data_IF_068035710001
#
_entry.id   IF_068035710001
#
_cell.length_a   1.000
_cell.length_b   1.000
_cell.length_c   1.000
_cell.angle_alpha   90.00
_cell.angle_beta   90.00
_cell.angle_gamma   90.00
#
_symmetry.space_group_name_H-M   'P 1'
#
loop_
_entity.id
_entity.type
_entity.pdbx_description
1 polymer ?
#
# COMPACT_ATOMS: atom_id res chain seq x y z
N UNK A 1 1.43 3.17 40.42
CA UNK A 1 2.06 4.22 39.25
C UNK A 1 2.33 4.41 37.28
N UNK A 2 0.94 5.28 37.36
CA UNK A 2 0.90 5.87 36.28
C UNK A 2 1.31 4.72 34.75
N UNK A 3 -0.03 3.83 34.42
CA UNK A 3 0.28 3.00 33.01
C UNK A 3 -0.19 4.42 32.08
N UNK A 4 0.51 4.05 31.25
CA UNK A 4 0.31 4.95 29.76
C UNK A 4 -0.57 4.18 28.66
N UNK A 5 -1.79 5.06 28.48
CA UNK A 5 -3.03 5.13 27.52
C UNK A 5 -2.26 5.19 26.47
N UNK A 6 -2.65 4.20 25.07
CA UNK A 6 -2.43 4.46 24.01
C UNK A 6 -3.65 5.38 23.63
N UNK A 7 -3.39 6.42 23.70
CA UNK A 7 -4.87 7.29 23.24
C UNK A 7 -4.96 7.42 21.77
N UNK A 8 -5.96 6.60 21.28
CA UNK A 8 -6.75 6.62 19.57
C UNK A 8 -6.21 8.46 19.07
N UNK A 9 -5.82 8.41 18.22
CA UNK A 9 -5.26 9.67 17.40
C UNK A 9 -6.50 9.87 16.51
N UNK A 10 -6.82 10.98 17.42
CA UNK A 10 -7.75 11.42 16.60
C UNK A 10 -7.98 12.63 15.74
N UNK A 11 -7.30 11.42 14.32
CA UNK A 11 -6.98 12.09 12.66
C UNK A 11 -8.21 12.36 12.12
N UNK A 12 -8.65 13.79 11.91
CA UNK A 12 -9.78 14.57 11.38
C UNK A 12 -9.85 15.47 10.28
N UNK A 13 -8.45 14.95 9.60
CA UNK A 13 -8.12 15.59 8.13
C UNK A 13 -7.34 14.49 7.61
N UNK A 14 -7.09 14.08 6.51
CA UNK A 14 -6.35 13.01 5.85
C UNK A 14 -6.04 13.64 3.93
N UNK A 15 -5.10 13.65 3.66
CA UNK A 15 -4.85 13.81 2.02
C UNK A 15 -3.72 13.48 1.47
N UNK A 16 -3.14 13.70 0.41
CA UNK A 16 -1.87 14.25 0.04
C UNK A 16 -1.82 15.03 -0.72
N UNK A 17 0.23 15.75 -0.50
CA UNK A 17 0.62 17.10 -0.67
C UNK A 17 0.48 17.29 -1.98
N UNK A 18 0.29 15.76 -3.29
CA UNK A 18 0.31 16.08 -4.90
C UNK A 18 -0.75 16.70 -5.07
N UNK A 19 -1.44 16.91 -4.40
CA UNK A 19 -3.14 17.98 -4.71
C UNK A 19 -3.18 19.23 -3.96
N UNK A 20 -2.59 19.10 -2.77
CA UNK A 20 -2.42 20.49 -1.98
C UNK A 20 -1.18 20.60 -1.31
N UNK A 21 -0.26 21.55 -1.99
CA UNK A 21 1.21 21.54 -1.53
C UNK A 21 1.02 21.80 0.25
N UNK A 22 2.19 21.84 0.86
CA UNK A 22 2.27 22.10 2.41
C UNK A 22 2.27 23.48 2.83
N UNK A 23 2.06 24.71 1.85
CA UNK A 23 2.43 25.72 2.01
C UNK A 23 0.87 26.25 2.24
N UNK A 24 0.10 25.69 1.25
CA UNK A 24 -1.68 25.57 1.40
C UNK A 24 -2.28 25.16 2.19
N UNK A 25 -1.57 23.99 3.05
CA UNK A 25 -2.10 22.55 3.83
C UNK A 25 -1.82 24.00 5.18
N UNK A 26 -0.62 24.19 5.36
CA UNK A 26 -1.06 25.13 6.46
C UNK A 26 -1.61 26.56 6.57
N UNK A 27 -1.69 27.19 5.64
CA UNK A 27 -2.84 27.87 5.56
C UNK A 27 -4.06 27.67 6.07
N UNK A 28 -4.76 26.20 5.74
CA UNK A 28 -6.10 25.97 5.81
C UNK A 28 -5.74 25.28 7.34
N UNK A 29 -5.24 24.68 8.02
CA UNK A 29 -4.99 24.63 9.51
C UNK A 29 -5.05 26.03 10.19
N UNK A 30 -4.37 26.64 9.53
CA UNK A 30 -3.81 28.28 9.86
C UNK A 30 -5.49 29.23 10.23
N UNK A 31 -6.26 29.08 8.65
CA UNK A 31 -7.54 29.80 8.85
C UNK A 31 -8.22 29.29 10.17
N UNK A 32 -8.43 28.03 10.21
CA UNK A 32 -9.50 27.35 11.42
C UNK A 32 -8.80 26.89 13.02
N UNK A 33 -7.27 27.65 12.70
CA UNK A 33 -6.96 27.81 14.56
C UNK A 33 -6.49 26.65 14.71
N UNK A 34 -6.33 25.83 14.13
CA UNK A 34 -6.31 24.02 14.26
C UNK A 34 -4.71 24.39 15.31
N UNK A 35 -4.85 23.62 16.72
CA UNK A 35 -3.83 22.64 17.39
C UNK A 35 -4.10 21.38 16.94
N UNK A 36 -2.78 20.60 16.76
CA UNK A 36 -2.58 19.14 17.00
C UNK A 36 -1.53 19.17 16.04
N UNK A 37 -1.44 17.96 15.37
CA UNK A 37 -0.18 17.11 14.74
C UNK A 37 -0.75 16.70 13.35
N UNK A 38 0.27 17.79 12.19
CA UNK A 38 0.47 17.13 11.08
C UNK A 38 1.59 16.09 10.54
N UNK A 39 1.38 14.84 10.52
CA UNK A 39 1.98 13.88 10.40
C UNK A 39 2.19 13.86 9.02
N UNK A 40 3.34 13.56 7.74
CA UNK A 40 3.84 13.81 6.79
C UNK A 40 4.18 12.30 6.10
N UNK A 41 3.52 11.18 5.48
CA UNK A 41 4.49 10.20 5.46
C UNK A 41 4.90 9.95 3.73
N UNK A 42 5.85 9.85 3.32
CA UNK A 42 6.23 9.68 2.01
C UNK A 42 6.88 8.46 1.84
N UNK A 43 6.83 7.76 0.56
CA UNK A 43 7.83 6.56 0.44
C UNK A 43 8.93 6.92 -0.39
N UNK A 44 9.47 7.76 -0.63
CA UNK A 44 10.78 8.73 -0.45
C UNK A 44 11.65 9.49 0.23
N UNK A 45 11.23 9.00 1.42
CA UNK A 45 11.53 9.66 3.09
C UNK A 45 11.54 8.48 3.85
N UNK A 46 12.47 7.87 5.26
CA UNK A 46 12.93 6.80 5.64
C UNK A 46 11.62 6.79 6.65
N UNK A 47 11.55 8.13 6.81
CA UNK A 47 11.15 8.48 8.55
C UNK A 47 9.49 9.11 7.95
N UNK A 48 8.71 9.22 8.97
CA UNK A 48 7.53 10.35 8.85
C UNK A 48 8.12 11.55 9.34
N UNK A 49 7.74 12.80 8.39
CA UNK A 49 7.59 14.03 8.98
C UNK A 49 7.01 14.45 10.02
N UNK A 50 6.76 15.59 10.95
CA UNK A 50 5.81 15.73 11.81
C UNK A 50 5.64 17.42 11.63
N UNK A 51 4.85 18.10 11.94
CA UNK A 51 4.78 19.17 12.29
C UNK A 51 3.75 19.56 13.53
N UNK A 52 4.12 20.49 14.26
CA UNK A 52 3.27 20.88 15.24
C UNK A 52 2.68 21.76 15.52
N UNK A 53 1.47 22.01 15.32
CA UNK A 53 0.50 23.58 15.63
C UNK A 53 -0.65 23.89 16.87
N UNK A 54 -0.28 24.73 17.08
CA UNK A 54 -0.65 25.49 18.13
C UNK A 54 -1.18 26.48 17.88
N UNK A 55 -3.04 26.89 17.75
CA UNK A 55 -3.78 27.52 17.46
C UNK A 55 -3.71 28.23 15.87
N UNK A 56 -3.25 27.18 14.78
CA UNK A 56 -2.72 27.13 13.55
C UNK A 56 -1.27 27.63 13.25
N UNK A 57 -0.93 27.97 14.23
CA UNK A 57 0.90 28.22 13.87
C UNK A 57 1.61 27.28 13.95
N UNK A 58 2.72 26.55 12.86
CA UNK A 58 3.71 25.58 13.38
C UNK A 58 4.89 26.15 14.71
N UNK A 59 4.28 25.44 15.35
CA UNK A 59 5.41 25.68 16.62
C UNK A 59 6.89 24.67 16.70
N UNK A 60 6.82 24.07 16.63
CA UNK A 60 8.18 22.30 16.12
C UNK A 60 7.84 21.97 14.75
N UNK A 61 8.66 21.21 14.46
CA UNK A 61 8.80 20.26 13.46
C UNK A 61 9.87 18.92 13.75
N UNK A 62 9.47 18.07 12.85
CA UNK A 62 11.04 17.07 13.22
C UNK A 62 10.89 16.25 11.80
N UNK A 63 11.70 15.98 11.51
CA UNK A 63 11.99 15.22 9.75
C UNK A 63 13.65 14.88 10.65
N UNK A 64 13.57 13.02 10.35
CA UNK A 64 14.40 12.60 10.65
C UNK A 64 15.38 12.87 11.96
N UNK A 65 16.67 13.56 12.24
CA UNK A 65 17.36 13.96 13.29
C UNK A 65 17.27 15.46 13.30
N UNK A 66 16.34 16.10 12.15
CA UNK A 66 16.30 17.70 12.62
C UNK A 66 14.54 17.71 13.04
N UNK A 67 15.17 19.15 13.62
CA UNK A 67 14.33 19.37 14.75
C UNK A 67 13.81 21.24 14.25
N UNK A 68 12.81 21.70 14.80
CA UNK A 68 12.45 22.83 14.66
C UNK A 68 12.22 23.31 13.30
N UNK A 69 12.37 24.52 13.25
CA UNK A 69 12.56 25.39 11.72
C UNK A 69 12.92 24.78 10.43
N UNK A 70 14.43 24.21 11.05
CA UNK A 70 14.83 23.45 9.75
C UNK A 70 14.30 22.16 9.12
N UNK A 71 14.05 21.37 10.18
CA UNK A 71 12.97 20.39 9.65
C UNK A 71 11.91 20.87 8.95
N UNK A 72 11.19 21.95 9.77
CA UNK A 72 10.08 22.58 8.37
C UNK A 72 10.38 23.03 7.02
N UNK A 73 11.69 23.50 7.21
CA UNK A 73 12.28 23.98 5.80
C UNK A 73 12.00 22.63 4.66
N UNK A 74 12.84 21.48 5.63
CA UNK A 74 13.01 20.45 4.43
C UNK A 74 12.23 19.64 3.99
N UNK A 75 10.77 19.78 4.90
CA UNK A 75 9.36 19.33 4.63
C UNK A 75 8.66 20.03 3.63
N UNK A 76 9.14 21.17 3.36
CA UNK A 76 8.43 22.08 1.80
C UNK A 76 9.03 21.29 0.44
N UNK A 77 10.39 20.44 0.39
CA UNK A 77 10.47 19.92 -0.32
C UNK A 77 9.90 18.64 -0.69
N UNK A 78 9.05 18.15 -0.25
CA UNK A 78 8.43 16.97 -0.15
C UNK A 78 7.14 17.49 -0.99
N UNK A 79 7.42 16.93 -2.17
CA UNK A 79 6.30 17.10 -3.05
C UNK A 79 5.43 16.15 -3.31
N UNK A 80 5.41 14.81 -2.99
CA UNK A 80 4.61 13.35 -2.91
C UNK A 80 4.90 12.98 -1.75
N UNK A 81 3.69 13.16 -0.44
CA UNK A 81 3.89 12.86 0.57
C UNK A 81 2.08 12.30 1.03
N UNK A 82 1.69 11.25 1.81
CA UNK A 82 -0.02 11.91 2.33
C UNK A 82 0.18 12.43 3.73
N UNK A 83 -0.75 13.25 4.18
CA UNK A 83 -0.73 14.37 5.02
C UNK A 83 -2.00 13.26 6.28
N UNK A 84 -1.76 13.04 7.59
CA UNK A 84 -3.16 13.02 8.39
C UNK A 84 -2.68 14.10 9.65
N UNK A 85 -3.60 15.05 9.11
CA UNK A 85 -3.71 15.65 10.73
C UNK A 85 -4.51 15.41 11.91
N UNK A 86 -3.97 15.10 13.43
CA UNK A 86 -4.66 14.23 14.21
C UNK A 86 -4.82 16.01 15.61
N UNK A 87 -6.09 15.91 15.91
CA UNK A 87 -6.40 16.98 16.52
C UNK A 87 -6.78 16.63 17.91
N UNK A 88 -5.27 17.21 18.57
CA UNK A 88 -4.85 16.64 20.20
C UNK A 88 -4.24 17.38 20.34
N UNK A 89 -4.06 17.76 21.76
CA UNK A 89 -2.91 18.42 22.66
C UNK A 89 -1.91 18.10 22.27
N UNK A 90 -0.88 19.30 22.44
CA UNK A 90 0.34 18.61 21.37
C UNK A 90 1.17 19.23 22.87
N UNK A 91 2.50 18.58 23.48
CA UNK A 91 3.30 18.75 24.23
C UNK A 91 4.71 18.49 23.79
N UNK A 92 4.76 19.51 22.90
CA UNK A 92 6.32 20.09 21.99
C UNK A 92 6.97 21.10 22.71
N UNK A 93 8.24 20.82 22.38
CA UNK A 93 8.97 22.49 22.39
C UNK A 93 9.13 23.58 21.87
N UNK A 94 8.47 24.80 21.99
CA UNK A 94 8.29 25.63 20.84
C UNK A 94 9.73 26.35 20.12
N UNK A 95 10.08 25.43 19.43
CA UNK A 95 11.80 25.62 18.64
C UNK A 95 11.30 26.45 17.35
N UNK A 96 9.80 26.86 16.84
CA UNK A 96 9.89 27.79 15.77
C UNK A 96 9.35 29.05 16.06
N UNK A 97 9.63 30.38 15.91
CA UNK A 97 9.40 31.30 16.58
C UNK A 97 8.71 32.15 15.59
N UNK A 98 9.01 32.39 13.77
CA UNK A 98 8.59 33.27 13.10
C UNK A 98 7.10 32.77 12.69
N UNK A 99 6.43 34.00 12.30
CA UNK A 99 4.76 33.85 11.75
C UNK A 99 4.76 33.06 10.67
N UNK A 100 3.48 32.35 10.52
CA UNK A 100 3.09 31.18 9.17
C UNK A 100 3.36 31.34 8.17
N UNK A 101 3.05 32.89 7.93
CA UNK A 101 2.99 33.42 6.11
C UNK A 101 4.66 33.69 5.68
N UNK A 102 5.29 33.96 7.05
CA UNK A 102 7.31 34.13 6.64
C UNK A 102 7.80 32.65 6.60
N UNK A 103 7.45 31.71 7.49
CA UNK A 103 7.55 30.46 6.91
C UNK A 103 7.07 29.41 5.69
N UNK A 104 5.61 30.24 5.07
CA UNK A 104 5.29 29.50 4.24
C UNK A 104 6.11 29.64 2.73
N UNK A 105 6.41 31.40 3.01
CA UNK A 105 7.22 32.50 1.51
C UNK A 105 8.81 31.52 1.88
N UNK A 106 9.28 31.74 2.84
CA UNK A 106 11.02 31.37 3.31
C UNK A 106 10.69 29.60 2.86
N UNK A 107 9.70 28.37 3.16
CA UNK A 107 9.65 27.37 2.65
C UNK A 107 9.27 26.95 1.12
N UNK A 108 8.58 27.88 0.50
CA UNK A 108 8.28 27.51 -0.94
C UNK A 108 9.24 28.56 -1.97
N UNK A 109 9.96 29.46 -1.26
CA UNK A 109 11.52 30.32 -1.93
C UNK A 109 12.43 29.07 -2.21
N UNK A 110 12.63 28.71 -0.77
CA UNK A 110 13.79 27.39 -0.82
C UNK A 110 13.84 25.96 -1.73
N UNK A 111 11.99 26.27 -2.24
CA UNK A 111 11.91 24.86 -3.58
C UNK A 111 12.12 25.45 -4.39
N UNK A 112 12.36 26.54 -4.99
CA UNK A 112 12.57 27.63 -6.14
C UNK A 112 13.52 27.62 -6.39
N UNK A 113 14.31 28.15 -5.41
CA UNK A 113 15.67 28.39 -5.34
C UNK A 113 16.37 26.58 -5.78
N UNK A 114 16.05 25.87 -5.11
CA UNK A 114 16.87 24.81 -5.26
C UNK A 114 17.91 24.05 -3.74
N UNK A 115 17.54 25.36 -3.11
CA UNK A 115 18.12 24.89 -1.87
C UNK A 115 17.65 23.74 -0.35
N UNK A 116 16.43 23.62 -0.92
CA UNK A 116 15.64 21.77 -0.54
C UNK A 116 15.69 20.98 -1.66
N UNK A 117 16.02 20.08 -1.28
CA UNK A 117 16.25 18.81 -2.04
C UNK A 117 14.19 18.37 -2.29
N UNK A 118 13.90 18.30 -3.78
CA UNK A 118 12.57 17.89 -3.95
C UNK A 118 13.31 16.87 -3.54
N UNK A 119 11.80 16.14 -3.10
CA UNK A 119 11.60 14.65 -2.47
C UNK A 119 9.74 14.49 -3.00
N UNK A 120 10.13 13.16 -4.25
CA UNK A 120 8.94 12.86 -4.75
C UNK A 120 9.14 12.10 -5.97
N UNK A 121 8.18 11.83 -6.82
CA UNK A 121 8.36 10.95 -8.41
C UNK A 121 9.14 11.84 -8.76
N UNK A 122 9.29 13.46 -9.19
CA UNK A 122 9.78 13.53 -10.52
C UNK A 122 11.41 13.01 -10.37
N UNK A 123 11.65 13.19 -9.03
CA UNK A 123 13.44 12.76 -9.22
C UNK A 123 13.52 11.55 -9.49
N UNK A 124 13.05 10.28 -9.05
CA UNK A 124 13.03 8.97 -9.45
C UNK A 124 12.96 8.93 -10.72
N UNK A 125 12.28 9.40 -11.52
CA UNK A 125 11.92 9.39 -13.27
C UNK A 125 13.04 10.07 -14.11
N UNK A 126 13.58 11.26 -13.41
CA UNK A 126 15.23 11.31 -13.60
C UNK A 126 16.08 10.65 -14.37
N UNK A 127 16.15 9.27 -12.82
CA UNK A 127 17.27 8.49 -13.16
C UNK A 127 16.68 7.46 -13.59
N UNK A 128 16.22 6.84 -13.98
CA UNK A 128 15.11 5.95 -14.53
C UNK A 128 14.63 5.78 -15.74
N UNK A 129 15.02 4.70 -16.79
CA UNK A 129 14.16 4.70 -17.76
C UNK A 129 13.04 3.59 -17.28
N UNK A 130 11.65 4.15 -17.51
CA UNK A 130 11.28 3.34 -17.41
C UNK A 130 10.20 2.08 -17.93
N UNK A 131 11.14 1.94 -18.82
CA UNK A 131 11.59 0.96 -20.25
C UNK A 131 12.72 0.24 -20.45
N UNK A 132 12.73 -0.77 -19.63
CA UNK A 132 14.29 -1.56 -20.55
C UNK A 132 14.26 -2.78 -21.28
N UNK A 133 15.13 -2.95 -22.09
CA UNK A 133 14.90 -4.15 -23.04
C UNK A 133 15.25 -5.59 -22.34
N UNK A 134 15.34 -5.26 -20.91
CA UNK A 134 15.70 -6.33 -20.51
C UNK A 134 14.68 -7.27 -20.04
N UNK A 135 14.52 -8.48 -20.82
CA UNK A 135 13.29 -9.00 -21.04
C UNK A 135 12.83 -10.67 -20.25
N UNK A 136 14.12 -11.18 -19.69
CA UNK A 136 14.10 -12.29 -18.98
C UNK A 136 13.82 -12.83 -18.10
N UNK A 137 13.43 -12.20 -17.06
CA UNK A 137 12.76 -12.57 -15.70
C UNK A 137 11.99 -12.03 -14.80
N UNK A 138 10.82 -11.09 -15.70
CA UNK A 138 9.70 -10.65 -15.02
C UNK A 138 8.76 -11.95 -15.30
N UNK A 139 7.75 -12.69 -14.05
CA UNK A 139 6.98 -13.48 -14.36
C UNK A 139 5.64 -12.50 -15.08
N UNK A 140 4.75 -13.20 -15.77
CA UNK A 140 3.80 -13.05 -16.59
C UNK A 140 2.38 -13.87 -16.19
N UNK A 141 1.54 -12.70 -15.59
CA UNK A 141 0.07 -13.23 -15.13
C UNK A 141 -0.71 -12.93 -16.06
N UNK A 142 -1.76 -14.24 -16.60
CA UNK A 142 -2.82 -13.82 -17.21
C UNK A 142 -3.85 -13.80 -16.66
N UNK A 143 -5.28 -13.51 -16.92
CA UNK A 143 -6.49 -13.68 -16.11
C UNK A 143 -6.87 -14.39 -17.38
N UNK A 144 -8.42 -14.66 -16.74
CA UNK A 144 -9.56 -15.92 -16.81
C UNK A 144 -10.11 -15.18 -18.07
N UNK A 145 -11.15 -15.61 -18.74
CA UNK A 145 -11.77 -14.93 -20.01
C UNK A 145 -12.53 -13.74 -19.46
N UNK A 146 -13.06 -12.18 -20.52
CA UNK A 146 -13.06 -11.69 -20.28
C UNK A 146 -14.13 -11.68 -20.29
N UNK A 147 -15.45 -11.18 -19.31
CA UNK A 147 -16.72 -11.16 -19.91
C UNK A 147 -17.03 -9.09 -20.04
N UNK A 148 -17.32 -9.41 -21.15
CA UNK A 148 -17.42 -8.08 -22.57
C UNK A 148 -18.65 -6.99 -21.43
N UNK A 149 -19.58 -7.83 -20.45
CA UNK A 149 -20.68 -7.14 -20.48
C UNK A 149 -20.09 -6.39 -19.18
N UNK A 150 -18.82 -5.87 -18.47
CA UNK A 150 -18.72 -5.89 -17.48
C UNK A 150 -17.87 -4.40 -18.03
N UNK A 151 -17.53 -4.32 -19.86
CA UNK A 151 -16.71 -3.17 -20.44
C UNK A 151 -17.31 -2.37 -21.13
N UNK A 152 -17.16 -1.14 -20.52
CA UNK A 152 -17.97 0.31 -20.74
C UNK A 152 -16.78 0.96 -22.03
N UNK A 153 -15.91 0.68 -22.13
CA UNK A 153 -15.05 1.52 -23.03
C UNK A 153 -13.75 1.25 -23.06
N UNK A 154 -13.49 1.18 -24.14
CA UNK A 154 -11.28 0.51 -24.75
C UNK A 154 -10.85 1.98 -25.13
N UNK A 155 -9.24 1.71 -23.95
CA UNK A 155 -8.45 2.48 -24.54
C UNK A 155 -7.21 2.25 -24.95
N UNK A 156 -6.59 2.61 -25.85
CA UNK A 156 -5.68 2.06 -26.07
C UNK A 156 -4.18 2.83 -25.84
N UNK A 157 -3.16 2.37 -25.60
CA UNK A 157 -1.90 2.85 -24.92
C UNK A 157 -0.82 2.47 -26.03
N UNK A 158 -0.06 3.44 -26.23
CA UNK A 158 1.18 3.23 -26.79
C UNK A 158 2.74 2.60 -26.06
N UNK A 159 3.85 2.02 -26.59
CA UNK A 159 4.43 1.26 -25.55
C UNK A 159 5.27 2.50 -24.41
N UNK A 160 5.49 2.27 -23.24
CA UNK A 160 5.52 3.36 -22.21
C UNK A 160 4.62 3.86 -21.74
N UNK A 161 3.49 4.05 -22.19
CA UNK A 161 2.55 5.11 -21.56
C UNK A 161 2.34 4.44 -20.21
N UNK A 162 2.00 5.72 -19.25
CA UNK A 162 2.00 4.88 -17.89
C UNK A 162 0.26 5.27 -17.72
N UNK A 163 -0.17 3.81 -17.47
CA UNK A 163 -1.42 3.55 -17.54
C UNK A 163 -2.04 3.68 -16.36
N UNK A 164 -1.63 3.38 -14.72
CA UNK A 164 -1.71 3.90 -13.64
C UNK A 164 -0.81 4.73 -12.96
N UNK A 165 -0.79 5.51 -12.11
CA UNK A 165 -0.03 6.20 -11.24
C UNK A 165 -0.17 5.96 -10.02
N UNK A 166 1.39 5.51 -9.41
CA UNK A 166 1.58 5.46 -7.98
C UNK A 166 1.17 6.65 -7.06
N UNK A 167 0.40 6.69 -6.51
CA UNK A 167 0.19 7.80 -5.15
C UNK A 167 -1.02 8.61 -5.44
N UNK A 168 -1.25 8.75 -7.03
CA UNK A 168 -2.36 9.34 -7.25
C UNK A 168 -3.46 8.69 -7.00
N UNK A 169 -4.66 9.22 -6.74
CA UNK A 169 -6.07 8.59 -6.37
C UNK A 169 -6.40 8.62 -8.06
N UNK A 170 -7.32 7.43 -7.79
CA UNK A 170 -7.69 6.48 -9.20
C UNK A 170 -8.93 5.91 -8.86
N UNK A 171 -9.91 5.93 -9.11
CA UNK A 171 -10.92 4.75 -8.67
C UNK A 171 -11.24 3.78 -10.35
N UNK A 172 -10.54 3.97 -11.25
CA UNK A 172 -10.73 3.32 -12.54
C UNK A 172 -10.38 1.43 -12.19
N UNK A 173 -10.96 1.14 -13.35
CA UNK A 173 -10.61 -0.81 -13.39
C UNK A 173 -10.29 -1.03 -15.03
N UNK A 174 -9.51 -1.67 -15.07
CA UNK A 174 -9.21 -2.33 -16.21
C UNK A 174 -8.87 -3.65 -16.19
N UNK A 175 -9.29 -3.84 -17.31
CA UNK A 175 -9.18 -5.54 -18.41
C UNK A 175 -8.04 -5.39 -19.51
N UNK A 176 -7.20 -6.29 -19.22
CA UNK A 176 -5.95 -5.92 -20.71
C UNK A 176 -6.86 -6.88 -21.65
N UNK A 177 -7.25 -6.31 -22.39
CA UNK A 177 -7.85 -7.38 -23.61
C UNK A 177 -7.01 -7.69 -24.87
N UNK A 178 -5.81 -6.78 -24.72
CA UNK A 178 -4.77 -7.68 -25.72
C UNK A 178 -3.02 -6.40 -25.42
N UNK A 179 -2.31 -6.98 -25.30
CA UNK A 179 -0.99 -6.63 -24.94
C UNK A 179 -0.41 -7.32 -23.20
N UNK A 180 0.39 -6.51 -23.34
CA UNK A 180 1.32 -6.63 -21.71
C UNK A 180 1.63 -5.37 -21.11
N UNK A 181 1.34 -5.31 -19.88
CA UNK A 181 1.87 -4.47 -19.09
C UNK A 181 2.53 -4.53 -17.85
N UNK A 182 3.29 -4.07 -17.54
CA UNK A 182 4.57 -3.99 -16.31
C UNK A 182 3.93 -3.06 -14.80
N UNK A 183 3.89 -3.83 -14.06
CA UNK A 183 3.32 -3.43 -13.06
C UNK A 183 4.79 -3.04 -12.11
N UNK A 184 5.23 -1.39 -11.61
CA UNK A 184 6.52 -1.09 -11.02
C UNK A 184 6.47 -0.49 -9.80
N UNK A 185 6.86 -0.47 -9.13
CA UNK A 185 7.22 0.37 -7.67
C UNK A 185 7.91 1.49 -7.84
N UNK A 186 7.78 2.79 -8.08
CA UNK A 186 8.93 3.47 -7.70
C UNK A 186 9.47 3.43 -6.23
N UNK A 187 10.35 3.33 -5.99
CA UNK A 187 11.88 4.04 -4.58
C UNK A 187 12.23 4.80 -4.83
N UNK A 188 12.74 5.68 -3.64
CA UNK A 188 13.63 6.61 -3.77
C UNK A 188 15.06 6.04 -4.27
N UNK A 189 15.12 4.73 -4.27
CA UNK A 189 16.76 4.64 -4.56
C UNK A 189 16.56 3.81 -6.48
N UNK A 190 15.47 4.04 -6.58
CA UNK A 190 15.06 3.63 -8.17
C UNK A 190 13.62 2.94 -8.37
N UNK A 191 14.01 2.11 -10.06
CA UNK A 191 12.39 1.51 -10.36
C UNK A 191 12.46 0.00 -10.04
N UNK A 192 11.37 -0.37 -8.82
CA UNK A 192 11.66 -2.22 -8.93
C UNK A 192 10.11 -2.83 -9.35
N UNK A 193 11.09 -3.57 -10.73
CA UNK A 193 10.02 -4.36 -11.37
C UNK A 193 9.32 -5.50 -10.69
N UNK A 194 8.18 -5.45 -10.26
CA UNK A 194 6.90 -6.76 -9.84
C UNK A 194 6.53 -7.71 -10.64
N UNK A 195 5.93 -7.26 -11.59
CA UNK A 195 5.49 -8.32 -12.66
C UNK A 195 4.75 -7.98 -13.59
N UNK A 196 4.63 -9.05 -15.02
CA UNK A 196 3.95 -8.99 -16.18
C UNK A 196 2.34 -9.13 -15.95
N UNK A 197 1.44 -8.11 -16.69
CA UNK A 197 -0.19 -8.52 -16.72
C UNK A 197 -0.37 -8.84 -17.69
N UNK A 198 -0.87 -9.87 -18.45
CA UNK A 198 -1.33 -9.89 -19.81
C UNK A 198 -2.54 -10.20 -19.95
N UNK A 199 -3.19 -10.71 -21.30
CA UNK A 199 -4.54 -10.63 -21.18
C UNK A 199 -5.58 -11.03 -20.36
N UNK A 200 -6.99 -10.24 -20.28
CA UNK A 200 -7.64 -10.87 -18.96
C UNK A 200 -7.42 -10.48 -17.72
N UNK A 201 -5.96 -10.01 -17.86
CA UNK A 201 -5.28 -9.75 -16.03
C UNK A 201 -6.36 -8.27 -15.98
N UNK A 202 -6.46 -7.97 -14.77
CA UNK A 202 -6.77 -6.88 -13.70
C UNK A 202 -5.84 -5.98 -13.93
N UNK A 203 -6.16 -4.42 -14.26
CA UNK A 203 -5.59 -3.30 -13.63
C UNK A 203 -6.18 -2.66 -12.78
N UNK A 204 -5.99 -2.37 -11.23
CA UNK A 204 -6.79 -1.81 -10.31
C UNK A 204 -7.23 -2.63 -9.20
N UNK A 205 -7.28 -2.73 -7.92
CA UNK A 205 -7.39 -3.45 -6.85
C UNK A 205 -8.74 -3.83 -6.67
N UNK A 206 -8.97 -4.44 -5.93
CA UNK A 206 -10.17 -4.64 -4.87
C UNK A 206 -10.83 -3.82 -3.62
N UNK A 207 -9.92 -3.41 -2.85
CA UNK A 207 -9.91 -2.11 -2.32
C UNK A 207 -10.23 -1.20 -3.04
N UNK A 208 -10.04 -0.82 -4.09
CA UNK A 208 -10.55 0.45 -4.69
C UNK A 208 -11.82 0.57 -5.30
N UNK A 209 -12.65 -0.57 -4.94
CA UNK A 209 -13.91 -0.63 -5.42
C UNK A 209 -14.32 -0.33 -4.08
N UNK A 210 -13.75 -0.40 -2.59
CA UNK A 210 -14.49 -0.70 -1.52
C UNK A 210 -14.67 0.94 -0.95
N UNK A 211 -13.14 1.49 -1.36
CA UNK A 211 -12.83 3.18 -0.45
C UNK A 211 -13.22 4.41 -1.45
N UNK A 212 -13.99 5.41 -0.82
CA UNK A 212 -13.67 6.52 -1.63
C UNK A 212 -11.96 7.25 -1.71
N UNK A 213 -11.72 7.59 -2.77
CA UNK A 213 -10.18 8.09 -2.54
C UNK A 213 -8.73 7.03 -2.61
N UNK A 214 -9.15 5.77 -3.64
CA UNK A 214 -8.58 4.90 -3.40
C UNK A 214 -6.93 5.81 -3.41
N UNK A 215 -5.92 5.44 -3.13
CA UNK A 215 -4.48 5.71 -3.86
C UNK A 215 -3.94 4.45 -4.53
N UNK A 216 -3.10 4.42 -4.89
CA UNK A 216 -2.69 3.31 -6.07
C UNK A 216 -1.05 3.11 -5.80
N UNK A 217 -1.22 1.95 -5.47
CA UNK A 217 0.01 1.22 -4.49
C UNK A 217 1.41 1.07 -5.52
N UNK A 218 1.34 1.16 -7.42
CA UNK A 218 2.05 0.68 -8.17
C UNK A 218 1.91 1.82 -9.26
N UNK A 219 2.51 1.61 -9.98
CA UNK A 219 2.48 2.10 -11.48
C UNK A 219 2.60 1.51 -12.21
N UNK A 220 1.59 1.52 -13.62
CA UNK A 220 1.17 0.43 -14.53
C UNK A 220 1.91 1.08 -15.34
N UNK A 221 2.74 -0.04 -16.45
CA UNK A 221 2.92 0.81 -18.14
C UNK A 221 3.09 0.08 -18.86
N UNK A 222 2.58 0.60 -20.20
CA UNK A 222 2.21 -0.52 -20.84
C UNK A 222 3.71 -0.65 -22.29
N UNK A 223 3.67 -2.00 -22.29
CA UNK A 223 4.81 -2.65 -23.22
C UNK A 223 4.18 -3.28 -24.19
N UNK A 224 5.03 -2.50 -25.03
CA UNK A 224 4.20 -2.40 -26.74
C UNK A 224 2.96 -1.82 -26.84
N UNK A 225 2.06 -2.26 -28.03
CA UNK A 225 0.60 -1.60 -27.69
C UNK A 225 -0.02 -2.52 -26.88
N UNK A 226 -0.88 -2.08 -26.33
CA UNK A 226 -2.07 -2.51 -24.99
C UNK A 226 -3.35 -1.94 -25.62
N UNK A 227 -4.07 -2.72 -25.73
CA UNK A 227 -5.69 -2.12 -25.11
C UNK A 227 -6.20 -2.66 -24.16
N UNK A 228 -6.96 -2.11 -23.76
CA UNK A 228 -7.16 -2.36 -22.33
C UNK A 228 -9.08 -2.24 -22.45
N UNK A 229 -10.22 -2.81 -21.73
CA UNK A 229 -11.49 -2.62 -21.39
C UNK A 229 -11.47 -1.79 -20.13
N UNK A 230 -12.17 -0.69 -19.93
CA UNK A 230 -12.99 0.13 -18.87
C UNK A 230 -13.93 -0.56 -18.51
N UNK A 231 -13.32 -0.89 -17.36
CA UNK A 231 -14.56 -1.46 -16.17
C UNK A 231 -15.58 -0.49 -15.60
N UNK A 232 -17.30 -1.05 -16.20
CA UNK A 232 -18.08 -0.74 -15.13
C UNK A 232 -18.29 -0.51 -13.90
N UNK A 233 -17.45 0.35 -13.02
CA UNK A 233 -17.20 0.99 -11.88
C UNK A 233 -17.89 0.42 -11.03
N UNK A 234 -19.10 1.31 -11.61
CA UNK A 234 -20.72 1.83 -10.84
C UNK A 234 -21.59 0.26 -10.70
N UNK A 235 -21.48 -0.53 -11.63
CA UNK A 235 -22.11 -2.13 -11.57
C UNK A 235 -21.20 -3.24 -10.52
N UNK A 236 -19.66 -3.09 -10.75
CA UNK A 236 -19.29 -3.30 -9.71
C UNK A 236 -18.89 -3.23 -8.43
N UNK A 237 -19.28 -1.46 -8.18
CA UNK A 237 -19.61 -1.47 -6.62
C UNK A 237 -21.04 -2.36 -6.53
N UNK A 238 -21.62 -1.70 -7.06
CA UNK A 238 -23.36 -1.87 -6.52
C UNK A 238 -22.96 -3.75 -6.27
N UNK A 239 -22.37 -4.76 -6.63
CA UNK A 239 -22.34 -6.08 -6.73
C UNK A 239 -21.32 -6.11 -5.06
N UNK A 240 -20.47 -5.29 -5.22
CA UNK A 240 -19.97 -5.76 -3.96
C UNK A 240 -20.02 -5.01 -2.67
N UNK A 241 -21.09 -4.04 -2.63
CA UNK A 241 -21.81 -3.40 -1.70
C UNK A 241 -22.67 -4.58 -1.48
N UNK A 242 -23.74 -4.82 -1.68
CA UNK A 242 -24.26 -6.14 -1.61
C UNK A 242 -23.98 -7.34 -1.06
N UNK A 243 -22.42 -7.51 -1.26
CA UNK A 243 -21.66 -8.74 -0.35
C UNK A 243 -21.79 -8.70 0.97
N UNK A 244 -21.63 -9.71 1.41
CA UNK A 244 -21.64 -10.38 3.30
C UNK A 244 -20.68 -9.41 3.56
N UNK A 245 -20.91 -9.24 5.02
CA UNK A 245 -19.51 -8.65 5.66
C UNK A 245 -18.30 -9.71 5.56
N UNK A 246 -18.69 -10.36 5.99
CA UNK A 246 -17.19 -11.55 6.08
C UNK A 246 -16.38 -11.82 4.71
N UNK A 247 -17.53 -11.80 3.91
CA UNK A 247 -16.91 -12.08 2.41
C UNK A 247 -15.87 -10.53 1.79
N UNK A 248 -16.50 -9.07 1.72
CA UNK A 248 -16.03 -8.09 1.79
C UNK A 248 -14.51 -7.80 2.68
N UNK A 249 -14.94 -8.63 4.01
CA UNK A 249 -13.64 -8.68 4.69
C UNK A 249 -12.50 -9.55 4.35
N UNK A 250 -12.62 -10.83 3.85
CA UNK A 250 -12.18 -11.44 2.76
C UNK A 250 -11.16 -10.85 1.94
N UNK A 251 -11.95 -10.16 1.08
CA UNK A 251 -11.75 -9.94 -0.24
C UNK A 251 -10.81 -8.47 0.12
N UNK A 252 -10.54 -7.23 1.33
CA UNK A 252 -9.67 -6.37 1.93
C UNK A 252 -8.56 -7.22 2.16
N UNK A 253 -8.86 -8.23 3.19
CA UNK A 253 -7.52 -8.79 3.66
C UNK A 253 -6.69 -9.48 2.46
N UNK A 254 -7.04 -9.83 1.15
CA UNK A 254 -6.40 -10.40 0.29
C UNK A 254 -5.75 -8.89 -0.52
N UNK A 255 -6.50 -8.20 -0.62
CA UNK A 255 -6.32 -6.92 -1.38
C UNK A 255 -4.46 -5.81 -0.82
N UNK A 256 -4.72 -6.12 0.71
CA UNK A 256 -3.76 -5.93 1.49
C UNK A 256 -2.64 -6.55 1.71
N UNK A 257 -2.73 -7.75 1.69
CA UNK A 257 -1.51 -9.09 1.66
C UNK A 257 -1.21 -8.38 0.25
N UNK A 258 -1.49 -8.40 -1.16
CA UNK A 258 -1.43 -8.02 -2.16
C UNK A 258 -0.54 -6.62 -2.53
N UNK A 259 -0.83 -5.46 -1.47
CA UNK A 259 -0.30 -4.52 -1.39
C UNK A 259 1.03 -4.59 -0.69
N UNK A 260 0.87 -5.02 0.63
CA UNK A 260 2.21 -5.75 0.97
C UNK A 260 3.16 -6.36 0.55
N UNK A 261 2.71 -7.47 0.03
CA UNK A 261 4.13 -8.17 -0.63
C UNK A 261 4.72 -7.43 -1.93
N UNK A 262 3.99 -6.79 -2.88
CA UNK A 262 4.29 -5.74 -3.91
C UNK A 262 5.34 -4.58 -3.68
N UNK A 263 5.25 -4.09 -1.89
CA UNK A 263 6.62 -3.65 -1.25
C UNK A 263 7.13 -4.08 -1.25
N UNK A 264 7.02 -5.31 -0.41
CA UNK A 264 8.22 -5.74 0.36
C UNK A 264 9.15 -6.98 -1.10
N UNK A 265 8.65 -7.06 -2.16
CA UNK A 265 9.63 -7.48 -3.51
C UNK A 265 10.21 -6.28 -3.74
N UNK A 266 9.41 -4.84 -3.98
CA UNK A 266 10.21 -3.92 -4.14
C UNK A 266 11.16 -3.62 -3.80
N UNK A 267 10.81 -3.60 -2.02
CA UNK A 267 12.47 -3.56 -1.09
C UNK A 267 13.74 -4.71 -1.51
N UNK A 268 13.20 -5.76 -1.58
CA UNK A 268 13.87 -7.29 -1.78
C UNK A 268 14.62 -6.78 -3.21
N UNK A 269 14.05 -6.20 -4.28
CA UNK A 269 14.96 -5.90 -5.66
C UNK A 269 15.68 -4.65 -4.83
N UNK A 270 15.63 -3.87 -4.00
CA UNK A 270 16.51 -2.50 -3.78
C UNK A 270 17.98 -3.03 -2.83
N UNK A 271 18.03 -4.56 -2.50
CA UNK A 271 18.79 -5.16 -1.60
C UNK A 271 18.19 -4.95 -0.11
N UNK A 272 17.00 -4.38 0.14
CA UNK A 272 16.65 -4.24 1.76
C UNK A 272 15.56 -5.77 2.00
N UNK A 273 16.24 -6.35 2.68
CA UNK A 273 15.98 -7.83 2.69
C UNK A 273 14.91 -7.42 4.47
N UNK A 274 13.94 -7.88 4.61
CA UNK A 274 12.77 -7.91 5.66
C UNK A 274 12.84 -9.35 6.36
N UNK A 275 13.62 -9.57 7.56
CA UNK A 275 13.38 -10.70 7.94
C UNK A 275 12.74 -10.66 9.22
N UNK A 276 11.91 -11.67 9.21
CA UNK A 276 10.60 -11.47 9.93
C UNK A 276 11.32 -12.11 11.68
N UNK A 277 11.12 -10.97 12.49
CA UNK A 277 11.35 -10.77 13.82
C UNK A 277 9.93 -11.46 14.39
N UNK A 278 9.92 -12.55 15.10
CA UNK A 278 9.27 -12.99 15.60
C UNK A 278 9.13 -13.89 17.58
N UNK A 279 10.58 -12.49 17.87
CA UNK A 279 10.82 -12.77 19.34
C UNK A 279 9.52 -12.54 19.89
N UNK A 280 9.02 -13.46 20.98
CA UNK A 280 8.30 -13.15 22.15
C UNK A 280 6.52 -13.50 21.62
N UNK A 281 6.25 -13.69 20.02
CA UNK A 281 5.18 -13.65 19.59
C UNK A 281 5.25 -15.49 19.35
N UNK A 282 3.63 -16.12 20.12
CA UNK A 282 4.00 -17.63 19.82
C UNK A 282 3.07 -17.94 18.39
N UNK A 283 3.63 -19.20 18.13
CA UNK A 283 3.21 -20.15 16.94
C UNK A 283 1.42 -20.21 16.89
N UNK A 284 0.79 -20.07 15.77
CA UNK A 284 -0.77 -19.82 16.08
C UNK A 284 -0.79 -21.12 14.65
N UNK A 285 -0.64 -20.53 13.31
CA UNK A 285 -0.56 -21.64 12.14
C UNK A 285 0.60 -22.16 12.06
N UNK A 286 0.84 -23.38 11.99
CA UNK A 286 2.37 -23.72 11.60
C UNK A 286 2.36 -25.10 10.79
N UNK A 287 3.09 -26.12 10.66
CA UNK A 287 2.98 -27.68 10.69
C UNK A 287 2.64 -28.34 11.58
N UNK A 288 2.68 -27.72 13.02
CA UNK A 288 2.41 -28.86 13.92
C UNK A 288 0.95 -27.95 15.10
N UNK A 289 0.59 -27.23 14.43
CA UNK A 289 -0.55 -26.41 14.70
C UNK A 289 -1.16 -25.78 13.50
N UNK A 290 -2.31 -26.68 12.67
CA UNK A 290 -2.76 -25.99 11.87
C UNK A 290 -4.55 -26.80 12.38
N UNK A 291 -5.53 -25.90 12.66
CA UNK A 291 -7.42 -26.06 12.88
C UNK A 291 -7.63 -26.53 11.74
N UNK A 292 -6.70 -25.96 10.76
CA UNK A 292 -7.61 -26.01 9.30
C UNK A 292 -8.99 -25.10 9.28
N UNK A 293 -8.89 -23.95 9.85
CA UNK A 293 -10.18 -22.87 10.17
C UNK A 293 -9.32 -21.31 10.17
N UNK A 294 -10.45 -20.86 9.63
CA UNK A 294 -10.61 -19.02 8.92
C UNK A 294 -10.90 -18.52 10.17
N UNK A 295 -10.34 -17.61 10.72
CA UNK A 295 -10.10 -16.66 12.11
C UNK A 295 -10.20 -14.99 11.45
N UNK A 296 -11.29 -14.69 11.92
CA UNK A 296 -11.61 -12.92 11.76
C UNK A 296 -10.28 -12.57 13.10
N UNK A 297 -9.72 -11.56 13.05
CA UNK A 297 -9.06 -11.09 14.17
C UNK A 297 -9.48 -9.89 14.48
N UNK A 298 -9.66 -9.82 15.88
CA UNK A 298 -10.84 -8.49 16.66
C UNK A 298 -9.67 -7.71 17.73
N UNK A 299 -8.33 -8.15 17.90
CA UNK A 299 -7.36 -7.79 18.68
C UNK A 299 -5.78 -8.40 17.75
N UNK A 300 -4.86 -7.39 18.49
CA UNK A 300 -3.79 -8.05 18.38
C UNK A 300 -2.92 -8.36 16.99
N UNK A 301 -1.64 -8.62 16.47
CA UNK A 301 -0.99 -8.53 15.45
C UNK A 301 -0.28 -9.73 14.71
N UNK A 302 -0.74 -9.93 13.68
CA UNK A 302 -0.09 -11.68 13.54
C UNK A 302 1.02 -11.10 12.16
N UNK A 303 1.93 -11.88 11.98
CA UNK A 303 3.26 -12.37 11.32
C UNK A 303 2.53 -13.27 10.46
N UNK A 304 2.81 -13.00 9.27
CA UNK A 304 2.75 -14.49 8.40
C UNK A 304 4.67 -14.76 7.49
N UNK A 305 4.85 -15.65 8.03
CA UNK A 305 6.29 -15.85 7.71
C UNK A 305 6.62 -16.86 6.84
N UNK A 306 7.40 -17.42 5.83
CA UNK A 306 7.93 -17.89 4.96
C UNK A 306 9.31 -18.93 5.64
N UNK A 307 9.86 -20.10 6.02
CA UNK A 307 10.48 -20.55 6.05
C UNK A 307 11.83 -21.44 5.47
N UNK A 308 12.72 -20.30 4.99
CA UNK A 308 13.53 -20.65 3.77
C UNK A 308 15.07 -21.30 4.19
N UNK A 309 15.24 -22.50 4.41
CA UNK A 309 16.46 -22.91 5.53
C UNK A 309 16.36 -22.36 6.49
N UNK A 310 17.32 -21.27 6.97
CA UNK A 310 17.70 -20.82 8.27
C UNK A 310 16.96 -19.20 8.62
N UNK A 311 16.70 -18.92 7.02
CA UNK A 311 15.90 -17.84 7.21
C UNK A 311 14.20 -17.98 7.32
N UNK A 312 13.75 -16.56 8.24
CA UNK A 312 12.68 -16.34 8.23
C UNK A 312 12.11 -15.04 7.71
N UNK A 313 11.40 -15.35 5.83
CA UNK A 313 10.95 -14.41 5.35
C UNK A 313 9.99 -13.67 5.41
N UNK A 314 9.91 -12.58 5.71
CA UNK A 314 8.55 -11.84 6.38
C UNK A 314 7.17 -11.48 4.74
N UNK A 315 6.30 -12.13 4.95
CA UNK A 315 5.37 -11.91 3.51
C UNK A 315 4.38 -11.17 3.96
N UNK A 316 3.63 -10.74 4.87
CA UNK A 316 2.77 -9.60 5.74
C UNK A 316 2.40 -9.60 6.91
N UNK A 317 2.09 -8.29 7.87
CA UNK A 317 2.04 -8.21 8.53
C UNK A 317 -0.63 -8.27 8.89
N UNK A 318 -0.89 -8.88 9.75
CA UNK A 318 -2.13 -8.72 9.55
C UNK A 318 -2.66 -7.91 11.22
N UNK A 319 -3.37 -7.50 11.22
CA UNK A 319 -4.61 -6.61 12.18
C UNK A 319 -5.92 -6.60 12.40
N UNK A 320 -6.53 -6.15 13.50
CA UNK A 320 -7.80 -5.64 13.51
C UNK A 320 -8.65 -5.93 12.07
N UNK A 321 -9.59 -6.27 12.15
CA UNK A 321 -9.95 -6.63 10.65
C UNK A 321 -9.74 -7.67 9.82
N UNK A 322 -8.45 -8.08 9.65
CA UNK A 322 -7.73 -9.09 8.56
C UNK A 322 -8.34 -10.79 8.72
N UNK A 323 -8.19 -11.78 8.05
CA UNK A 323 -8.37 -12.94 7.88
C UNK A 323 -7.05 -13.32 8.11
N UNK A 324 -7.03 -14.57 9.12
CA UNK A 324 -6.16 -15.65 9.37
C UNK A 324 -6.75 -17.08 9.14
N UNK A 325 -5.78 -17.99 8.78
CA UNK A 325 -6.08 -18.90 8.44
C UNK A 325 -6.46 -20.06 6.67
N UNK A 326 -7.32 -21.26 6.77
CA UNK A 326 -7.20 -21.84 5.79
C UNK A 326 -8.58 -21.11 4.62
N UNK A 327 -7.89 -19.95 3.73
CA UNK A 327 -9.11 -20.01 2.70
C UNK A 327 -8.96 -20.98 1.16
N UNK A 328 -9.44 -21.92 1.16
CA UNK A 328 -9.17 -23.25 0.06
C UNK A 328 -9.25 -22.44 -1.58
N UNK A 329 -10.15 -21.60 -1.31
CA UNK A 329 -10.89 -21.12 -3.01
C UNK A 329 -9.40 -19.85 -2.92
N UNK A 330 -9.07 -18.71 -2.45
CA UNK A 330 -7.43 -18.07 -2.19
C UNK A 330 -6.08 -19.00 -2.25
N UNK A 331 -5.75 -18.89 -3.33
CA UNK A 331 -4.95 -19.54 -3.44
C UNK A 331 -3.12 -18.44 -3.33
N UNK A 332 -3.63 -18.01 -2.22
CA UNK A 332 -2.34 -16.82 -2.10
C UNK A 332 -0.82 -17.21 -1.79
N UNK A 333 -0.53 -18.80 -1.97
CA UNK A 333 0.92 -19.39 -1.53
C UNK A 333 1.44 -18.81 -0.23
N UNK A 334 0.37 -18.18 1.31
CA UNK A 334 0.48 -17.71 2.31
C UNK A 334 0.28 -19.07 3.39
N UNK A 335 -0.17 -19.12 4.55
CA UNK A 335 -0.54 -19.62 5.77
C UNK A 335 -2.12 -20.58 4.80
N UNK A 336 -2.48 -21.58 4.93
CA UNK A 336 -1.57 -22.11 6.07
C UNK A 336 -0.20 -23.75 5.57
N UNK A 337 -0.24 -23.58 4.32
CA UNK A 337 0.31 -24.62 3.74
C UNK A 337 1.86 -24.21 3.39
N UNK A 338 1.88 -22.95 2.88
CA UNK A 338 3.00 -22.30 2.50
C UNK A 338 3.96 -21.62 3.43
N UNK A 339 3.01 -21.10 4.46
CA UNK A 339 3.86 -19.90 5.33
C UNK A 339 2.94 -20.54 6.91
N UNK A 340 3.70 -19.57 8.07
CA UNK A 340 3.37 -19.98 9.35
C UNK A 340 2.91 -18.48 10.16
N UNK A 341 2.13 -18.46 10.48
CA UNK A 341 1.60 -16.93 11.59
C UNK A 341 1.78 -17.21 12.79
N UNK A 342 2.24 -16.41 13.25
CA UNK A 342 2.93 -15.91 14.78
C UNK A 342 2.14 -15.10 14.94
N UNK A 343 1.43 -14.90 16.29
CA UNK A 343 0.76 -13.50 17.14
C UNK A 343 1.29 -13.53 18.17
N UNK A 344 0.83 -12.11 18.55
CA UNK A 344 1.19 -11.34 20.25
C UNK A 344 0.24 -11.60 20.98
N UNK A 345 0.96 -11.48 22.45
CA UNK A 345 0.15 -11.76 23.46
C UNK A 345 -1.16 -11.12 23.59
N UNK A 346 -1.58 -10.44 22.46
CA UNK A 346 -2.99 -9.46 22.18
C UNK A 346 -4.15 -9.90 21.65
N UNK A 347 -3.21 -11.21 20.74
CA UNK A 347 -4.22 -11.31 19.52
C UNK A 347 -5.44 -12.42 20.08
N UNK A 348 -6.46 -11.88 19.67
CA UNK A 348 -7.91 -12.30 19.61
C UNK A 348 -8.98 -12.37 18.22
N UNK A 349 -9.25 -13.30 18.51
CA UNK A 349 -9.68 -13.40 16.92
C UNK A 349 -11.01 -14.83 16.99
N UNK A 350 -12.02 -14.19 16.35
CA UNK A 350 -13.52 -15.37 15.72
C UNK A 350 -13.29 -15.85 14.70
N UNK A 351 -13.67 -17.50 14.82
CA UNK A 351 -13.63 -18.17 13.92
C UNK A 351 -14.92 -17.55 12.85
N UNK A 352 -14.37 -18.17 11.59
CA UNK A 352 -15.56 -17.90 10.20
C UNK A 352 -15.91 -19.34 9.83
N UNK A 353 -17.17 -19.43 9.69
CA UNK A 353 -17.97 -20.15 8.81
C UNK A 353 -17.56 -19.87 7.38
N UNK A 354 -16.25 -21.08 6.56
CA UNK A 354 -15.62 -20.91 5.68
C UNK A 354 -16.94 -21.50 4.46
N UNK A 355 -17.52 -22.06 4.71
CA UNK A 355 -18.53 -22.88 4.12
C UNK A 355 -19.41 -22.24 3.58
N UNK A 356 -20.40 -21.38 4.26
CA UNK A 356 -20.91 -20.28 4.06
C UNK A 356 -20.47 -19.18 3.56
N UNK A 357 -19.61 -18.71 3.51
CA UNK A 357 -18.89 -17.88 2.30
C UNK A 357 -18.46 -18.28 1.13
N UNK A 358 -18.09 -19.73 1.12
CA UNK A 358 -17.22 -20.34 -0.14
C UNK A 358 -19.12 -20.67 -1.15
N UNK A 359 -20.16 -20.52 -0.43
CA UNK A 359 -21.46 -20.70 -1.15
C UNK A 359 -21.48 -19.13 -1.61
N UNK A 360 -21.20 -17.56 -1.23
CA UNK A 360 -21.78 -16.63 -1.23
C UNK A 360 -20.37 -16.37 -2.37
N UNK A 361 -19.32 -16.70 -2.53
CA UNK A 361 -18.15 -16.71 -3.55
C UNK A 361 -18.64 -17.61 -4.71
N UNK A 362 -19.13 -18.38 -4.89
CA UNK A 362 -19.30 -19.08 -5.95
C UNK A 362 -20.78 -18.59 -6.80
N UNK A 363 -21.42 -18.00 -6.12
CA UNK A 363 -22.47 -17.28 -6.73
C UNK A 363 -21.81 -15.60 -6.97
N UNK A 364 -21.10 -15.14 -7.07
CA UNK A 364 -20.35 -13.85 -7.20
C UNK A 364 -20.95 -13.93 -9.11
N UNK A 365 -20.52 -13.00 -9.32
CA UNK A 365 -20.50 -12.72 -10.87
C UNK A 365 -18.96 -12.91 -11.32
N UNK A 366 -19.32 -13.53 -12.46
CA UNK A 366 -17.47 -14.08 -13.33
C UNK A 366 -16.27 -12.60 -12.98
N UNK A 367 -16.78 -11.43 -13.36
CA UNK A 367 -16.12 -10.44 -13.42
C UNK A 367 -15.75 -10.06 -11.70
N UNK A 368 -16.41 -10.06 -10.11
CA UNK A 368 -15.92 -10.20 -9.26
C UNK A 368 -14.81 -11.36 -9.06
N UNK A 369 -15.77 -12.52 -9.13
CA UNK A 369 -14.91 -14.03 -8.59
C UNK A 369 -13.28 -13.86 -9.76
N UNK A 370 -13.22 -13.34 -10.64
CA UNK A 370 -11.96 -13.45 -11.63
C UNK A 370 -11.10 -12.34 -11.43
N UNK A 371 -11.90 -11.38 -10.67
CA UNK A 371 -10.84 -10.42 -9.54
C UNK A 371 -9.71 -10.58 -8.50
N UNK A 372 -10.49 -11.59 -7.59
CA UNK A 372 -11.00 -12.35 -6.51
C UNK A 372 -9.45 -12.98 -6.87
N UNK A 373 -9.62 -14.18 -7.98
CA UNK A 373 -8.95 -15.22 -8.06
C UNK A 373 -7.17 -14.51 -8.46
N UNK A 374 -7.51 -13.85 -9.39
CA UNK A 374 -6.47 -12.40 -10.21
C UNK A 374 -5.45 -12.49 -9.17
N UNK A 375 -5.91 -11.07 -7.73
CA UNK A 375 -5.34 -11.13 -6.68
C UNK A 375 -4.69 -11.72 -6.28
N UNK A 376 -5.61 -13.12 -6.21
CA UNK A 376 -4.57 -14.00 -5.14
C UNK A 376 -3.51 -14.63 -5.79
N UNK A 377 -3.64 -14.44 -7.31
CA UNK A 377 -2.87 -15.46 -8.52
C UNK A 377 -1.36 -14.40 -8.17
N UNK A 378 -1.78 -13.07 -8.21
CA UNK A 378 -0.84 -11.89 -8.49
C UNK A 378 -0.20 -11.87 -7.04
N UNK A 379 -0.75 -12.40 -5.59
CA UNK A 379 -0.31 -12.35 -4.84
C UNK A 379 0.96 -13.43 -4.17
N UNK A 380 0.64 -14.45 -4.38
CA UNK A 380 1.33 -15.81 -5.01
C UNK A 380 2.36 -15.80 -5.74
N UNK A 381 2.00 -15.34 -7.03
CA UNK A 381 3.72 -15.08 -8.09
C UNK A 381 4.83 -14.21 -7.47
N UNK A 382 4.02 -12.73 -6.53
CA UNK A 382 4.92 -12.21 -6.10
C UNK A 382 5.24 -12.65 -4.88
N UNK A 383 4.76 -13.02 -4.28
CA UNK A 383 5.60 -13.90 -3.08
C UNK A 383 6.78 -14.67 -3.35
N UNK A 384 6.13 -15.42 -4.39
CA UNK A 384 7.39 -16.76 -5.20
C UNK A 384 8.80 -15.96 -5.58
N UNK A 385 8.40 -14.74 -5.93
CA UNK A 385 9.72 -13.36 -6.38
C UNK A 385 10.35 -13.14 -5.49
N UNK A 386 9.81 -12.69 -4.51
CA UNK A 386 10.07 -12.57 -2.92
C UNK A 386 11.08 -13.20 -2.60
N UNK A 387 10.77 -15.01 -2.56
CA UNK A 387 11.25 -15.69 -2.00
C UNK A 387 12.87 -16.21 -3.14
N UNK A 388 12.61 -16.40 -4.09
CA UNK A 388 13.57 -16.76 -4.51
C UNK A 388 14.43 -15.39 -5.17
N UNK A 389 14.24 -14.37 -4.59
CA UNK A 389 15.19 -13.08 -4.16
C UNK A 389 16.11 -13.63 -3.03
N UNK A 390 15.16 -13.55 -2.05
CA UNK A 390 16.00 -14.08 -0.44
C UNK A 390 16.53 -15.62 -0.62
N UNK A 391 16.21 -16.62 -1.50
CA UNK A 391 17.65 -17.51 -2.04
C UNK A 391 18.66 -16.90 -2.58
N UNK A 392 18.64 -16.25 -3.49
CA UNK A 392 20.10 -15.93 -4.22
C UNK A 392 21.07 -15.30 -3.37
N UNK A 393 20.63 -14.43 -2.58
CA UNK A 393 20.93 -14.25 -1.38
C UNK A 393 21.39 -14.57 -0.51
N UNK A 394 21.06 -15.91 -0.31
CA UNK A 394 21.42 -16.69 1.05
C UNK A 394 22.18 -17.75 0.53
N UNK A 395 22.62 -17.93 -0.82
CA UNK A 395 23.59 -18.82 -1.74
C UNK A 395 25.11 -17.74 -1.89
N UNK A 396 25.15 -16.69 -1.49
CA UNK A 396 26.13 -15.66 -1.78
C UNK A 396 26.50 -14.55 -0.46
#
# INVERSE_FOLDING_TARGET
MGGWIMNKSNVVLKGSLSFINLGEMLQILGGNGSTGILKLTSLYAPHPGYIFLEEGNPVNAENGELQGQEALNTLFGWMDAQFEFSAEPISSQKLIKKNRMELILDGLRMVDDGAVEKLGRASVQKQSNLITEDESDLPLVRGPLIDYIYVVDEEEFANGREIVIQEKYGNWLWVVLKGTVEVIRLMPEGVSRIVRLGEGAFVGSLESIAEKGYMRNATVVAVGRVQLGVLDFVRIYREFVNLSEHLKIILRSLDKRFKQITTFCADALMNHMHMADVKGMKPFITDKFNKEKVFMITSGQVKIVRKEGRQLVELCHLSQGDIVGNIPFLQTSHEPFAAEAYIDDAFEATEIDIAVIKEEYDNLSNTLMNMAQHTATCTSVTTRRVVDIYKKYADE
#
